data_IF_173701427507
#
_entry.id   IF_173701427507
#
_cell.length_a   1.000
_cell.length_b   1.000
_cell.length_c   1.000
_cell.angle_alpha   90.00
_cell.angle_beta   90.00
_cell.angle_gamma   90.00
#
_symmetry.space_group_name_H-M   'P 1'
#
loop_
_entity.id
_entity.type
_entity.pdbx_description
1 polymer ?
#
# COMPACT_ATOMS: atom_id res chain seq x y z
N UNK A 1 -10.96 -0.81 15.41
CA UNK A 1 -11.15 0.52 14.54
C UNK A 1 -12.22 0.16 14.09
N UNK A 2 -13.18 1.10 13.92
CA UNK A 2 -14.74 0.41 13.24
C UNK A 2 -14.52 1.07 11.81
N UNK A 3 -15.87 1.08 10.86
CA UNK A 3 -15.66 1.87 9.54
C UNK A 3 -15.84 3.83 9.51
N UNK A 4 -16.06 4.57 10.58
CA UNK A 4 -15.55 5.81 11.14
C UNK A 4 -14.22 6.05 11.20
N UNK A 5 -13.77 4.97 12.13
CA UNK A 5 -11.96 5.42 12.05
C UNK A 5 -11.60 5.26 10.86
N UNK A 6 -11.67 4.40 9.91
CA UNK A 6 -11.62 4.22 8.50
C UNK A 6 -11.11 5.58 7.77
N UNK A 7 -11.87 6.69 8.11
CA UNK A 7 -11.60 8.11 7.25
C UNK A 7 -11.97 9.19 8.43
N UNK A 8 -11.55 8.77 9.45
CA UNK A 8 -10.85 9.67 10.45
C UNK A 8 -9.94 10.67 10.70
N UNK A 9 -8.89 10.36 9.76
CA UNK A 9 -7.89 11.02 9.34
C UNK A 9 -7.91 11.47 7.63
N UNK A 10 -7.85 12.99 7.01
CA UNK A 10 -8.56 12.97 5.91
C UNK A 10 -7.35 12.34 4.66
N UNK A 11 -6.96 11.80 3.67
CA UNK A 11 -5.71 11.50 2.80
C UNK A 11 -5.37 12.66 2.14
N UNK A 12 -4.43 13.28 2.42
CA UNK A 12 -3.68 14.66 2.15
C UNK A 12 -3.56 14.06 0.34
N UNK A 13 -3.72 15.41 -0.01
CA UNK A 13 -3.38 15.39 -1.78
C UNK A 13 -2.19 16.72 -1.82
N UNK A 14 -1.50 16.22 -2.96
CA UNK A 14 -0.20 17.50 -2.75
C UNK A 14 0.84 16.64 -3.00
N UNK A 15 2.19 17.95 -2.47
CA UNK A 15 3.20 17.07 -2.41
C UNK A 15 3.56 15.73 -0.63
N UNK A 16 4.48 15.43 -1.21
CA UNK A 16 5.02 14.13 0.03
C UNK A 16 5.84 15.49 0.87
N UNK A 17 4.77 15.47 2.39
CA UNK A 17 5.53 15.90 3.36
C UNK A 17 5.33 15.23 4.86
N UNK A 18 6.62 15.69 5.70
CA UNK A 18 6.37 14.92 6.85
C UNK A 18 5.06 15.03 7.33
N UNK A 19 4.28 14.03 7.95
CA UNK A 19 3.34 14.07 8.18
C UNK A 19 3.24 14.62 9.68
N UNK A 20 1.98 15.15 10.11
CA UNK A 20 1.88 15.89 11.88
C UNK A 20 1.75 13.94 12.58
N UNK A 21 2.50 14.71 13.95
CA UNK A 21 2.38 13.33 15.29
C UNK A 21 1.32 12.64 15.09
N UNK A 22 1.30 11.17 15.05
CA UNK A 22 0.46 10.24 14.63
C UNK A 22 -0.69 10.99 14.32
N UNK A 23 -0.53 11.28 12.84
CA UNK A 23 -1.49 10.85 12.08
C UNK A 23 -1.23 9.91 10.86
N UNK A 24 -1.82 9.44 10.84
CA UNK A 24 -1.77 7.82 9.50
C UNK A 24 -3.17 7.68 8.82
N UNK A 25 -3.27 8.82 7.75
CA UNK A 25 -3.99 9.08 7.40
C UNK A 25 -4.46 7.73 5.85
N UNK A 26 -5.42 6.39 6.47
CA UNK A 26 -5.81 5.80 5.24
C UNK A 26 -5.00 4.64 5.79
N UNK A 27 -4.78 4.31 7.08
CA UNK A 27 -3.76 3.20 7.84
C UNK A 27 -4.99 2.31 8.22
N UNK A 28 -5.88 2.97 8.81
CA UNK A 28 -7.09 2.23 9.63
C UNK A 28 -7.67 1.03 8.85
N UNK A 29 -8.06 0.27 9.92
CA UNK A 29 -8.88 -0.97 8.56
C UNK A 29 -9.56 -1.87 9.69
N UNK A 30 -10.58 -2.04 9.65
CA UNK A 30 -11.98 -3.16 10.21
C UNK A 30 -12.07 -4.26 9.30
N UNK A 31 -11.56 -5.35 9.92
CA UNK A 31 -11.64 -6.70 9.48
C UNK A 31 -12.98 -7.12 8.69
N UNK A 32 -14.05 -6.43 9.66
CA UNK A 32 -15.72 -6.82 8.91
C UNK A 32 -15.91 -6.69 7.47
N UNK A 33 -15.41 -5.26 7.51
CA UNK A 33 -15.25 -4.68 6.11
C UNK A 33 -14.46 -5.32 4.98
N UNK A 34 -13.20 -5.42 5.43
CA UNK A 34 -12.26 -5.93 4.17
C UNK A 34 -12.48 -7.75 4.06
N UNK A 35 -12.85 -8.51 5.27
CA UNK A 35 -13.26 -9.83 4.69
C UNK A 35 -14.21 -9.86 4.34
N UNK A 36 -15.96 -8.84 4.34
CA UNK A 36 -16.68 -9.06 3.65
C UNK A 36 -16.29 -8.22 2.15
N UNK A 37 -15.82 -7.94 1.65
CA UNK A 37 -15.17 -7.24 0.47
C UNK A 37 -14.29 -8.02 -0.39
N UNK A 38 -13.42 -9.11 0.41
CA UNK A 38 -12.03 -9.13 -0.28
C UNK A 38 -12.02 -10.69 0.50
N UNK A 39 -12.32 -11.31 1.32
CA UNK A 39 -13.00 -12.82 1.75
C UNK A 39 -11.84 -12.56 3.34
N UNK A 40 -11.71 -13.68 4.30
CA UNK A 40 -11.09 -13.86 5.33
C UNK A 40 -9.61 -14.93 4.68
N UNK A 41 -8.85 -14.40 5.06
CA UNK A 41 -7.53 -15.27 4.84
C UNK A 41 -7.13 -16.22 5.77
N UNK A 42 -7.56 -16.10 6.68
CA UNK A 42 -7.33 -16.98 7.99
C UNK A 42 -8.49 -18.47 7.19
N UNK A 43 -9.05 -17.85 6.44
CA UNK A 43 -9.81 -19.35 6.40
C UNK A 43 -9.77 -19.83 5.01
N UNK A 44 -8.57 -19.13 4.80
CA UNK A 44 -8.08 -19.77 2.98
C UNK A 44 -9.17 -19.04 1.49
N UNK A 45 -10.10 -17.89 2.03
CA UNK A 45 -10.91 -17.41 0.68
C UNK A 45 -10.07 -16.72 0.04
N UNK A 46 -8.94 -16.06 0.32
CA UNK A 46 -8.40 -15.43 -0.57
C UNK A 46 -7.78 -15.76 -1.48
N UNK A 47 -6.56 -17.02 -1.11
CA UNK A 47 -5.85 -17.20 -2.04
C UNK A 47 -6.56 -17.65 -2.98
N UNK A 48 -7.36 -18.33 -3.06
CA UNK A 48 -8.61 -19.09 -3.81
C UNK A 48 -8.80 -17.88 -5.47
N UNK A 49 -8.40 -17.18 -5.04
CA UNK A 49 -9.24 -15.77 -6.16
C UNK A 49 -8.41 -15.15 -6.42
N UNK A 50 -6.92 -14.99 -6.20
CA UNK A 50 -5.82 -14.35 -6.22
C UNK A 50 -5.37 -14.33 -7.76
N UNK A 51 -4.99 -13.13 -8.66
CA UNK A 51 -4.63 -13.65 -9.87
C UNK A 51 -3.29 -13.11 -10.47
N UNK A 52 -3.03 -13.34 -11.19
CA UNK A 52 -1.45 -12.93 -11.93
C UNK A 52 -1.31 -11.73 -12.20
N UNK A 53 -0.68 -10.72 -11.88
CA UNK A 53 -0.47 -9.45 -12.64
C UNK A 53 0.75 -9.34 -12.78
N UNK A 54 1.05 -9.23 -14.17
CA UNK A 54 2.80 -8.51 -14.76
C UNK A 54 2.80 -7.25 -13.93
N UNK A 55 4.12 -7.25 -13.00
CA UNK A 55 4.59 -6.26 -12.52
C UNK A 55 5.87 -5.74 -13.54
N UNK A 56 6.21 -4.48 -13.64
CA UNK A 56 7.06 -3.78 -14.67
C UNK A 56 8.00 -4.53 -15.72
N UNK A 57 7.50 -5.08 -16.51
CA UNK A 57 8.33 -6.11 -16.98
C UNK A 57 8.77 -5.78 -17.82
N UNK A 58 9.14 -4.46 -18.48
CA UNK A 58 10.78 -3.66 -18.81
C UNK A 58 11.64 -3.51 -17.88
N UNK A 59 11.68 -3.50 -16.81
CA UNK A 59 12.45 -3.43 -15.70
C UNK A 59 12.60 -4.92 -15.11
N UNK A 60 11.99 -5.67 -15.65
CA UNK A 60 12.66 -7.16 -15.39
C UNK A 60 11.66 -7.33 -13.88
N UNK A 61 10.32 -6.94 -13.53
CA UNK A 61 9.94 -7.37 -12.36
C UNK A 61 8.98 -8.26 -12.38
N UNK A 62 8.49 -9.08 -13.17
CA UNK A 62 8.42 -10.47 -13.14
C UNK A 62 6.66 -10.46 -13.04
N UNK A 63 5.90 -11.65 -11.83
CA UNK A 63 4.43 -11.29 -11.94
C UNK A 63 4.48 -11.09 -10.17
N UNK A 64 3.46 -10.85 -9.92
CA UNK A 64 2.79 -10.73 -8.67
C UNK A 64 1.72 -10.86 -8.65
N UNK A 65 1.46 -11.51 -7.39
CA UNK A 65 -0.13 -12.18 -7.03
C UNK A 65 -1.02 -11.22 -6.09
N UNK A 66 -2.66 -10.85 -6.97
CA UNK A 66 -2.87 -9.81 -6.21
C UNK A 66 -4.33 -10.15 -6.30
N UNK A 67 -5.50 -9.63 -5.24
CA UNK A 67 -7.26 -9.68 -5.58
C UNK A 67 -7.45 -9.06 -6.45
N UNK A 68 -8.46 -10.14 -7.52
CA UNK A 68 -9.31 -9.39 -8.74
C UNK A 68 -10.60 -8.83 -8.14
N UNK A 69 -10.99 -9.08 -6.62
CA UNK A 69 -12.08 -8.12 -5.99
C UNK A 69 -12.27 -6.75 -6.21
N UNK A 70 -13.34 -5.80 -6.36
CA UNK A 70 -13.34 -4.26 -6.04
C UNK A 70 -12.24 -3.67 -7.52
N UNK A 71 -11.69 -4.46 -8.43
CA UNK A 71 -10.55 -3.34 -9.06
C UNK A 71 -9.44 -3.87 -8.73
N UNK A 72 -8.94 -4.60 -7.82
CA UNK A 72 -7.33 -4.14 -7.30
C UNK A 72 -6.32 -4.64 -8.04
N UNK A 73 -6.50 -5.61 -8.41
CA UNK A 73 -5.66 -6.45 -9.63
C UNK A 73 -5.73 -5.19 -10.76
N UNK A 74 -6.67 -5.21 -11.23
CA UNK A 74 -7.03 -4.26 -12.34
C UNK A 74 -6.27 -2.92 -12.68
N UNK A 75 -6.83 -2.52 -11.36
CA UNK A 75 -5.83 -1.09 -10.51
C UNK A 75 -4.16 -1.53 -10.31
N UNK A 76 -3.78 -2.35 -9.71
CA UNK A 76 -2.36 -2.53 -10.11
C UNK A 76 -1.43 -2.96 -11.56
N UNK A 77 -2.40 -3.45 -12.47
CA UNK A 77 -1.86 -3.76 -13.41
C UNK A 77 -1.94 -2.26 -14.26
N UNK A 78 -2.95 -1.26 -13.99
CA UNK A 78 -2.56 -0.13 -14.38
C UNK A 78 -1.34 0.58 -13.95
N UNK A 79 -1.14 0.67 -12.74
CA UNK A 79 -0.05 1.18 -12.26
C UNK A 79 1.51 0.47 -12.67
N UNK A 80 1.38 -0.81 -12.94
CA UNK A 80 2.30 -1.42 -13.53
C UNK A 80 2.51 -0.69 -14.83
N UNK A 81 1.45 -0.86 -15.76
CA UNK A 81 1.71 -0.49 -17.05
C UNK A 81 2.43 1.43 -17.14
N UNK A 82 2.25 2.00 -16.38
CA UNK A 82 2.32 3.23 -15.81
C UNK A 82 3.39 3.44 -15.70
N UNK A 83 4.25 2.48 -14.20
CA UNK A 83 5.29 2.36 -14.01
C UNK A 83 6.75 2.01 -14.67
N UNK A 84 6.03 0.93 -15.75
CA UNK A 84 6.97 0.62 -16.61
C UNK A 84 7.07 1.12 -17.60
N UNK A 85 6.60 2.04 -17.92
CA UNK A 85 6.66 3.33 -19.28
C UNK A 85 7.63 4.35 -18.49
N UNK A 86 7.89 4.47 -17.50
CA UNK A 86 8.48 5.31 -16.67
C UNK A 86 9.88 5.36 -16.66
N UNK A 87 10.87 6.19 -16.22
CA UNK A 87 12.39 6.31 -16.36
C UNK A 87 13.08 4.92 -16.09
N UNK A 88 14.20 4.74 -16.46
CA UNK A 88 14.87 3.11 -16.46
C UNK A 88 15.74 3.36 -15.06
N UNK A 89 15.71 4.88 -14.60
CA UNK A 89 16.10 4.98 -13.00
C UNK A 89 15.24 4.41 -11.97
N UNK A 90 14.20 4.51 -12.15
CA UNK A 90 12.98 4.06 -11.25
C UNK A 90 13.09 1.95 -11.05
N UNK A 91 13.80 1.44 -11.94
CA UNK A 91 14.00 0.25 -11.72
C UNK A 91 14.41 -0.13 -10.44
N UNK A 92 15.21 0.76 -9.89
CA UNK A 92 15.71 -0.12 -8.14
C UNK A 92 15.05 0.60 -7.12
N UNK A 93 13.77 1.44 -7.05
CA UNK A 93 12.93 1.34 -6.50
C UNK A 93 11.67 0.55 -6.57
N UNK A 94 11.73 -0.16 -7.94
CA UNK A 94 10.23 -1.13 -8.49
C UNK A 94 10.70 -2.85 -7.98
N UNK A 95 11.70 -3.35 -8.12
CA UNK A 95 12.45 -4.28 -8.18
C UNK A 95 13.46 -4.77 -7.31
N UNK A 96 13.08 -5.80 -7.17
CA UNK A 96 11.97 -6.60 -7.05
C UNK A 96 10.76 -6.38 -6.10
N UNK A 97 9.77 -6.58 -6.26
CA UNK A 97 8.57 -6.34 -5.55
C UNK A 97 8.69 -7.30 -4.13
N UNK A 98 8.74 -6.78 -2.88
CA UNK A 98 8.99 -7.01 -2.09
C UNK A 98 8.34 -8.17 -1.36
N UNK A 99 6.48 -7.81 -1.68
CA UNK A 99 5.78 -8.53 -1.59
C UNK A 99 4.50 -8.11 -1.79
N UNK A 100 3.29 -9.35 -2.07
CA UNK A 100 1.95 -9.05 -2.36
C UNK A 100 1.01 -9.66 -1.00
N UNK A 101 0.67 -10.72 -1.63
CA UNK A 101 0.13 -11.70 -0.89
C UNK A 101 0.69 -12.42 1.01
N UNK A 102 -0.05 -12.08 1.66
CA UNK A 102 1.00 -12.80 3.02
C UNK A 102 -0.44 -12.50 4.14
N UNK A 103 -0.89 -13.78 4.31
CA UNK A 103 -2.04 -13.83 5.39
C UNK A 103 -1.34 -13.93 6.79
N UNK A 104 -1.23 -12.43 7.50
CA UNK A 104 -0.53 -12.55 8.43
C UNK A 104 -1.13 -11.27 9.62
N UNK A 105 -1.32 -11.35 10.58
CA UNK A 105 -1.29 -10.39 11.32
C UNK A 105 0.01 -9.18 11.72
N UNK A 106 -0.52 -8.05 11.88
CA UNK A 106 0.47 -7.35 12.29
C UNK A 106 1.23 -7.12 12.85
N UNK A 107 2.61 -7.13 13.32
CA UNK A 107 3.57 -7.46 14.75
C UNK A 107 3.36 -6.71 15.90
N UNK A 108 2.66 -7.36 16.86
CA UNK A 108 2.26 -6.29 18.20
C UNK A 108 0.48 -6.07 18.21
N UNK A 109 0.03 -6.80 17.29
CA UNK A 109 -1.62 -6.64 17.46
C UNK A 109 -2.22 -7.89 16.64
N UNK A 110 -3.69 -7.89 17.03
CA UNK A 110 -4.69 -8.86 16.57
C UNK A 110 -5.17 -8.42 15.32
N UNK A 111 -4.99 -7.42 14.72
CA UNK A 111 -4.91 -6.87 13.10
C UNK A 111 -4.51 -7.81 11.67
N UNK A 112 -5.28 -7.90 10.86
CA UNK A 112 -4.86 -8.91 9.74
C UNK A 112 -3.92 -7.39 9.46
N UNK A 113 -3.27 -8.08 8.47
CA UNK A 113 -2.03 -7.30 7.17
C UNK A 113 -2.85 -6.75 6.13
N UNK A 114 -2.98 -5.29 5.39
CA UNK A 114 -3.80 -5.05 4.20
C UNK A 114 -2.62 -6.64 2.79
N UNK A 115 -2.09 -7.38 2.78
CA UNK A 115 -1.33 -7.92 2.63
C UNK A 115 -2.56 -9.09 2.63
N UNK A 116 -3.01 -9.68 3.80
CA UNK A 116 -3.84 -10.46 3.83
C UNK A 116 -4.90 -11.15 3.31
N UNK A 117 -5.03 -9.30 2.46
CA UNK A 117 -6.64 -9.48 1.48
C UNK A 117 -5.70 -9.55 0.38
N UNK A 118 -4.67 -9.34 0.01
CA UNK A 118 -4.68 -9.71 -1.65
C UNK A 118 -4.48 -8.06 -2.35
N UNK A 119 -4.37 -6.56 -1.51
CA UNK A 119 -4.56 -5.92 -1.83
C UNK A 119 -3.70 -4.82 -1.21
N UNK A 120 -2.51 -5.43 -1.20
CA UNK A 120 -1.35 -4.17 -0.97
C UNK A 120 0.25 -4.74 -1.09
N UNK A 121 1.10 -4.06 -2.01
CA UNK A 121 2.31 -4.68 -2.41
C UNK A 121 3.61 -3.38 -1.74
N UNK A 122 4.71 -4.28 -1.51
CA UNK A 122 5.61 -3.44 -0.72
C UNK A 122 6.50 -3.60 -1.98
N UNK A 123 7.18 -2.79 -2.33
CA UNK A 123 8.34 -1.90 -3.59
C UNK A 123 9.47 -2.52 -3.02
N UNK A 124 10.82 -2.68 -3.69
CA UNK A 124 12.15 -2.95 -3.23
C UNK A 124 12.58 -2.53 -2.25
N UNK A 125 12.30 -3.15 -1.13
CA UNK A 125 12.57 -2.65 0.26
C UNK A 125 13.96 -1.81 0.39
N UNK A 126 14.73 -2.64 -0.12
CA UNK A 126 16.30 -2.16 -0.07
C UNK A 126 16.46 -0.32 -0.70
N UNK A 127 15.16 -0.13 -1.23
CA UNK A 127 15.30 1.39 -1.60
C UNK A 127 14.52 2.41 -0.86
N UNK A 128 13.50 1.75 -0.21
CA UNK A 128 12.50 2.62 1.10
C UNK A 128 13.06 2.45 2.45
N UNK A 129 12.34 3.01 3.23
CA UNK A 129 12.47 3.58 4.25
C UNK A 129 11.10 3.35 5.10
N UNK A 130 11.45 2.93 6.15
CA UNK A 130 10.59 2.27 7.60
C UNK A 130 10.60 2.93 8.67
N UNK A 131 9.80 3.64 9.64
CA UNK A 131 10.05 3.76 10.83
C UNK A 131 10.57 3.27 11.92
N UNK A 132 10.35 1.92 11.95
CA UNK A 132 10.48 1.45 12.88
C UNK A 132 11.68 0.87 12.90
N UNK A 133 12.82 1.04 11.94
CA UNK A 133 13.85 0.45 11.66
C UNK A 133 15.20 1.58 12.13
N UNK A 134 14.15 3.03 12.33
CA UNK A 134 15.14 3.89 12.88
C UNK A 134 14.60 4.22 14.30
N UNK A 135 13.66 3.84 14.52
CA UNK A 135 12.73 4.47 16.08
C UNK A 135 11.59 3.27 16.40
N UNK A 136 12.57 1.95 16.64
CA UNK A 136 11.29 1.00 17.20
C UNK A 136 10.64 1.25 18.58
N UNK A 137 11.02 2.40 19.16
CA UNK A 137 9.82 2.65 20.15
C UNK A 137 9.16 4.02 20.10
N UNK A 138 8.98 4.04 19.04
CA UNK A 138 8.03 5.31 18.37
C UNK A 138 8.35 6.48 18.98
N UNK A 139 9.52 6.85 20.04
CA UNK A 139 9.50 8.08 20.52
C UNK A 139 9.77 9.50 19.93
N UNK A 140 10.50 9.47 19.02
CA UNK A 140 10.75 10.00 17.99
C UNK A 140 10.89 9.98 16.11
N UNK A 141 10.01 9.60 16.42
CA UNK A 141 9.92 9.16 14.40
C UNK A 141 10.07 10.63 13.42
N UNK A 142 11.38 10.32 13.08
CA UNK A 142 11.87 11.37 12.14
C UNK A 142 11.88 11.07 10.67
N UNK A 143 10.80 11.19 9.80
CA UNK A 143 10.03 11.08 8.39
C UNK A 143 11.23 11.14 7.38
N UNK A 144 11.64 10.35 6.65
CA UNK A 144 12.40 9.49 5.56
C UNK A 144 11.65 9.32 4.41
N UNK A 145 11.79 9.67 3.37
CA UNK A 145 11.31 9.08 1.74
C UNK A 145 12.27 8.67 0.91
N UNK A 146 12.71 7.80 0.73
CA UNK A 146 13.92 8.16 -0.87
C UNK A 146 13.24 7.92 -1.73
N UNK A 147 11.97 7.48 -2.14
CA UNK A 147 11.00 7.15 -3.56
C UNK A 147 10.67 8.65 -3.98
N UNK A 148 10.94 8.56 -5.04
CA UNK A 148 10.48 9.71 -6.20
C UNK A 148 8.64 9.36 -5.99
N UNK A 149 8.51 11.21 -5.39
CA UNK A 149 6.86 11.31 -5.16
C UNK A 149 6.49 10.91 -6.53
N UNK A 150 6.51 10.86 -7.92
CA UNK A 150 6.18 10.33 -9.15
C UNK A 150 6.10 8.99 -9.14
N UNK A 151 6.84 8.30 -8.16
CA UNK A 151 6.14 6.73 -8.16
C UNK A 151 4.52 6.40 -7.20
N UNK A 152 5.04 7.40 -6.53
CA UNK A 152 3.79 7.40 -5.49
C UNK A 152 2.64 7.69 -5.90
N UNK A 153 3.34 9.32 -7.18
CA UNK A 153 1.66 9.66 -7.66
C UNK A 153 0.94 8.94 -8.59
N UNK A 154 1.50 7.84 -9.18
CA UNK A 154 1.27 6.89 -9.81
C UNK A 154 0.39 5.97 -9.19
N UNK A 155 0.53 5.04 -8.20
CA UNK A 155 -0.01 4.40 -7.22
C UNK A 155 -1.22 5.03 -6.70
N UNK A 156 -1.28 6.80 -6.04
CA UNK A 156 -2.44 7.21 -6.13
C UNK A 156 -3.13 7.59 -6.85
N UNK A 157 -3.22 7.77 -7.81
CA UNK A 157 -4.07 8.18 -9.49
C UNK A 157 -4.71 6.55 -9.88
N UNK A 158 -4.42 5.84 -9.07
CA UNK A 158 -5.13 4.49 -9.50
C UNK A 158 -5.98 3.93 -7.86
N UNK A 159 -5.71 4.42 -7.49
CA UNK A 159 -6.72 4.18 -5.73
C UNK A 159 -6.05 3.73 -4.76
N UNK A 160 -4.74 3.52 -4.66
CA UNK A 160 -3.82 2.91 -3.75
C UNK A 160 -3.19 4.03 -2.84
N UNK A 161 -3.24 4.19 -1.46
CA UNK A 161 -2.93 5.19 -0.53
C UNK A 161 -1.57 4.68 -0.06
N UNK A 162 -0.86 5.78 -0.07
CA UNK A 162 0.78 5.00 0.13
C UNK A 162 1.01 5.55 1.75
N UNK A 163 1.87 4.30 1.80
CA UNK A 163 2.65 4.56 3.78
C UNK A 163 3.22 5.75 3.90
N UNK A 164 3.94 6.24 2.85
CA UNK A 164 4.72 7.42 2.93
C UNK A 164 4.30 8.99 3.40
N UNK A 165 3.03 8.37 3.58
CA UNK A 165 1.64 9.59 3.99
C UNK A 165 1.63 9.54 5.68
N UNK A 166 2.10 8.62 6.16
CA UNK A 166 1.65 8.18 7.47
C UNK A 166 2.85 9.07 8.22
N UNK A 167 3.00 8.94 10.11
CA UNK A 167 3.32 9.72 10.83
C UNK A 167 4.43 7.99 10.95
N UNK A 168 3.88 7.02 10.66
CA UNK A 168 4.66 5.62 11.29
C UNK A 168 4.96 5.52 9.61
N UNK A 169 5.77 6.08 9.02
CA UNK A 169 5.71 5.84 7.70
C UNK A 169 6.26 4.50 6.87
N UNK A 170 5.92 3.90 6.09
CA UNK A 170 6.36 2.74 5.65
C UNK A 170 6.14 3.05 3.88
N UNK A 171 7.07 3.49 3.50
CA UNK A 171 7.22 4.05 2.32
C UNK A 171 7.24 3.29 0.76
N UNK A 172 7.90 1.28 1.53
CA UNK A 172 7.66 0.98 0.05
C UNK A 172 6.00 0.47 0.02
N UNK A 173 5.19 0.64 1.21
CA UNK A 173 3.58 -0.29 1.19
C UNK A 173 2.56 0.95 0.47
N UNK A 174 1.92 0.36 -0.42
CA UNK A 174 1.15 0.60 -1.18
C UNK A 174 -0.06 -0.32 -0.91
N UNK A 175 -1.54 0.47 -0.82
CA UNK A 175 -2.66 -0.74 -0.74
C UNK A 175 -3.57 0.24 -1.27
N UNK A 176 -5.19 -0.70 -1.92
CA UNK A 176 -5.81 -0.55 -3.01
C UNK A 176 -6.50 0.18 -1.64
N UNK A 177 -7.16 1.08 -1.93
CA UNK A 177 -8.20 2.22 -1.14
C UNK A 177 -8.82 3.05 -1.68
N UNK A 178 -10.02 2.72 -2.78
CA UNK A 178 -9.92 3.63 -3.43
C UNK A 178 -11.00 4.45 -2.65
N UNK A 179 -12.08 3.39 -1.44
CA UNK A 179 -13.04 4.49 -0.84
C UNK A 179 -12.41 6.06 -0.02
N UNK A 180 -11.14 5.50 0.25
CA UNK A 180 -10.33 6.68 0.93
C UNK A 180 -9.93 7.69 0.08
N UNK A 181 -9.47 7.65 -1.16
CA UNK A 181 -9.12 8.26 -2.39
C UNK A 181 -10.49 9.16 -3.12
N UNK A 182 -11.69 8.20 -3.30
CA UNK A 182 -13.03 8.75 -3.59
C UNK A 182 -13.28 10.12 -3.07
N UNK A 183 -13.35 9.94 -1.24
CA UNK A 183 -13.96 11.04 -0.68
C UNK A 183 -12.61 12.12 -0.70
N UNK A 184 -11.57 12.23 -0.80
CA UNK A 184 -10.39 13.06 -1.27
C UNK A 184 -10.74 13.84 -2.22
N UNK A 185 -11.37 13.13 -3.15
CA UNK A 185 -11.30 14.07 -4.96
C UNK A 185 -12.88 14.61 -5.02
N UNK A 186 -13.64 14.60 -3.78
CA UNK A 186 -15.37 15.45 -4.00
C UNK A 186 -14.55 17.08 -3.18
N UNK A 187 -13.74 17.24 -2.77
CA UNK A 187 -13.91 18.40 -1.78
C UNK A 187 -12.98 19.50 -3.11
#
# INVERSE_FOLDING_TARGET
>A
PDLADMFADPYPAGPVVAPAPNADPGRYRTAVFFDAVYGDCRKGEVEKHLVAVPWVPKHGGGTVRFSPRAGAAEALAAVSRELDAGPAEWRKYLVPASGTYNCRVIAGTDRVSAHGWGIAVDIATRATDYWYWSDPKGRNVVFRNRIPPEIGAVFERHGFVWGARWYHYDTMHFEYRPEILGLTRRK
#
